data_IF_236412104836
#
_entry.id   IF_236412104836
#
_cell.length_a   1.000
_cell.length_b   1.000
_cell.length_c   1.000
_cell.angle_alpha   90.00
_cell.angle_beta   90.00
_cell.angle_gamma   90.00
#
_symmetry.space_group_name_H-M   'P 1'
#
loop_
_entity.id
_entity.type
_entity.pdbx_description
1 polymer ?
#
# COMPACT_ATOMS: atom_id res chain seq x y z
N UNK A 1 10.24 5.83 3.03
CA UNK A 1 9.87 6.71 3.91
C UNK A 1 7.94 6.49 4.01
N UNK A 2 7.15 5.82 2.54
CA UNK A 2 5.99 5.75 3.17
C UNK A 2 5.42 4.27 3.83
N UNK A 3 6.42 3.19 4.41
CA UNK A 3 5.82 2.56 4.56
C UNK A 3 5.70 2.71 6.64
N UNK A 4 6.67 3.72 7.09
CA UNK A 4 5.96 4.12 8.31
C UNK A 4 5.05 4.98 8.11
N UNK A 5 4.77 5.64 7.08
CA UNK A 5 3.30 6.64 7.35
C UNK A 5 2.29 5.07 7.54
N UNK A 6 2.42 4.33 6.78
CA UNK A 6 0.89 2.69 6.45
C UNK A 6 1.81 2.50 8.28
N UNK A 7 2.41 1.86 8.77
CA UNK A 7 3.11 1.18 9.64
C UNK A 7 2.09 2.54 11.15
N UNK A 8 2.33 3.88 11.21
CA UNK A 8 2.08 4.83 11.80
C UNK A 8 0.96 4.84 11.95
N UNK A 9 0.23 4.55 10.66
CA UNK A 9 -1.16 4.67 10.57
C UNK A 9 -1.96 3.78 11.42
N UNK A 10 -1.37 2.53 11.14
CA UNK A 10 -1.91 1.09 11.57
C UNK A 10 -2.18 0.96 12.66
N UNK A 11 -1.15 1.32 13.40
CA UNK A 11 -0.78 1.45 15.59
C UNK A 11 -1.61 2.57 15.81
N UNK A 12 -2.05 3.18 15.01
CA UNK A 12 -2.95 4.48 15.49
C UNK A 12 -4.72 4.41 15.59
N UNK A 13 -4.42 2.82 14.72
CA UNK A 13 -6.11 2.51 14.80
C UNK A 13 -6.37 1.58 15.72
N UNK A 14 -5.25 1.69 16.66
CA UNK A 14 -5.43 0.66 18.28
C UNK A 14 -5.71 1.69 19.26
N UNK A 15 -5.75 3.09 19.20
CA UNK A 15 -6.08 4.08 20.15
C UNK A 15 -7.99 3.93 20.24
N UNK A 16 -8.13 4.07 21.67
CA UNK A 16 -9.82 4.32 22.45
C UNK A 16 -10.53 4.88 21.73
N UNK A 17 -9.96 6.73 21.38
CA UNK A 17 -10.58 7.51 21.47
C UNK A 17 -10.35 7.51 19.84
N UNK A 18 -11.64 7.92 19.08
CA UNK A 18 -12.58 7.77 17.62
C UNK A 18 -11.84 8.81 16.95
N UNK A 19 -11.91 10.25 17.15
CA UNK A 19 -10.84 11.04 16.51
C UNK A 19 -9.13 10.47 16.01
N UNK A 20 -8.63 9.20 16.96
CA UNK A 20 -7.33 9.00 16.48
C UNK A 20 -7.67 7.94 15.45
N UNK A 21 -8.77 7.02 15.83
CA UNK A 21 -9.04 5.99 14.52
C UNK A 21 -9.07 6.86 13.52
N UNK A 22 -9.58 7.53 13.39
CA UNK A 22 -9.85 8.39 12.21
C UNK A 22 -8.65 8.89 11.56
N UNK A 23 -7.97 9.75 12.16
CA UNK A 23 -6.60 9.86 12.08
C UNK A 23 -5.58 8.82 11.41
N UNK A 24 -5.65 8.11 12.12
CA UNK A 24 -5.00 6.44 12.03
C UNK A 24 -5.21 5.74 9.99
N UNK A 25 -6.74 6.03 10.17
CA UNK A 25 -7.23 5.27 8.90
C UNK A 25 -6.75 6.73 7.62
N UNK A 26 -6.66 7.76 8.02
CA UNK A 26 -6.22 8.67 6.48
C UNK A 26 -5.20 9.01 6.35
N UNK A 27 -3.99 8.52 7.26
CA UNK A 27 -3.07 8.57 7.75
C UNK A 27 -2.17 7.03 6.95
N UNK A 28 -2.86 6.31 6.81
CA UNK A 28 -2.84 4.87 6.51
C UNK A 28 -3.13 4.76 5.33
N UNK A 29 -4.40 5.35 4.65
CA UNK A 29 -4.54 5.43 3.35
C UNK A 29 -3.68 6.14 2.55
N UNK A 30 -3.41 7.24 3.05
CA UNK A 30 -2.51 8.34 2.27
C UNK A 30 -1.17 7.69 2.25
N UNK A 31 -0.75 6.97 2.74
CA UNK A 31 0.92 6.34 2.68
C UNK A 31 0.81 5.41 1.58
N UNK A 32 -0.19 4.32 2.00
CA UNK A 32 -1.04 3.25 0.68
C UNK A 32 -0.79 3.72 -0.35
N UNK A 33 -1.58 4.74 -0.73
CA UNK A 33 -2.09 5.05 -2.25
C UNK A 33 -0.54 6.12 -2.82
N UNK A 34 0.18 7.28 -1.91
CA UNK A 34 1.45 7.23 -1.88
C UNK A 34 2.39 6.09 -2.37
N UNK A 35 2.38 5.05 -1.59
CA UNK A 35 3.39 4.43 -2.12
C UNK A 35 3.09 3.63 -3.49
N UNK A 36 2.01 3.46 -4.15
CA UNK A 36 1.35 2.43 -4.98
C UNK A 36 1.66 3.73 -6.08
N UNK A 37 1.40 4.81 -5.89
CA UNK A 37 1.60 5.92 -7.07
C UNK A 37 3.03 6.11 -7.82
N UNK A 38 3.48 6.34 -6.59
CA UNK A 38 5.04 6.60 -6.61
C UNK A 38 5.60 5.53 -7.51
N UNK A 39 5.49 4.06 -6.81
CA UNK A 39 6.13 2.88 -7.58
C UNK A 39 5.81 2.13 -8.36
N UNK A 40 4.10 2.36 -9.02
CA UNK A 40 3.35 2.60 -9.98
C UNK A 40 4.31 3.73 -11.57
N UNK A 41 4.54 4.62 -10.91
CA UNK A 41 5.24 5.56 -12.00
C UNK A 41 6.27 4.91 -11.66
N UNK A 42 7.13 4.73 -11.12
CA UNK A 42 8.71 4.36 -10.90
C UNK A 42 8.85 3.13 -11.72
N UNK A 43 8.02 2.09 -11.82
CA UNK A 43 8.71 1.09 -12.85
C UNK A 43 8.19 0.99 -14.22
N UNK A 44 7.45 1.61 -14.70
CA UNK A 44 6.79 2.46 -15.89
C UNK A 44 8.34 3.50 -16.77
N UNK A 45 8.46 4.38 -15.40
CA UNK A 45 10.27 5.10 -15.44
C UNK A 45 11.80 4.54 -15.69
N UNK A 46 11.36 3.43 -14.63
CA UNK A 46 12.56 2.53 -14.86
C UNK A 46 12.71 1.67 -15.74
N UNK A 47 11.90 1.19 -16.62
CA UNK A 47 11.75 -0.04 -17.82
C UNK A 47 12.54 0.88 -18.96
N UNK A 48 13.63 0.34 -18.81
CA UNK A 48 14.39 1.25 -20.77
C UNK A 48 13.54 0.47 -21.98
N UNK A 49 12.94 -0.86 -21.31
CA UNK A 49 12.26 -1.72 -22.57
C UNK A 49 10.89 -2.05 -22.33
N UNK A 50 10.10 -2.55 -23.21
CA UNK A 50 8.97 -3.32 -22.62
C UNK A 50 8.36 -2.75 -21.52
N UNK A 51 7.95 -1.13 -20.92
CA UNK A 51 6.95 -0.66 -20.03
C UNK A 51 5.66 -1.34 -19.70
N UNK A 52 5.15 -1.85 -20.75
CA UNK A 52 4.03 -2.33 -20.38
C UNK A 52 3.58 -3.68 -19.66
N UNK A 53 5.04 -4.37 -20.14
CA UNK A 53 4.90 -6.00 -19.11
C UNK A 53 5.97 -5.70 -18.28
N UNK A 54 6.36 -4.68 -17.82
CA UNK A 54 7.22 -4.13 -16.36
C UNK A 54 5.80 -3.68 -15.43
N UNK A 55 5.42 -3.19 -16.11
CA UNK A 55 3.76 -2.27 -14.96
C UNK A 55 2.70 -3.61 -15.10
N UNK A 56 2.81 -4.65 -15.64
CA UNK A 56 2.13 -6.15 -15.51
C UNK A 56 2.39 -6.53 -14.48
N UNK A 57 4.05 -7.15 -14.38
CA UNK A 57 4.36 -7.30 -13.55
C UNK A 57 4.28 -7.24 -12.40
N UNK A 58 4.60 -5.68 -12.05
CA UNK A 58 4.25 -4.80 -11.13
C UNK A 58 2.62 -4.95 -10.31
N UNK A 59 1.94 -4.81 -11.72
CA UNK A 59 0.26 -5.16 -10.76
C UNK A 59 0.26 -6.60 -10.95
N UNK A 60 0.45 -7.66 -10.86
CA UNK A 60 0.35 -9.14 -10.18
C UNK A 60 0.94 -9.12 -9.42
N UNK A 61 2.50 -8.89 -8.89
CA UNK A 61 2.67 -8.62 -7.59
C UNK A 61 1.90 -8.23 -6.53
N UNK A 62 1.55 -6.96 -6.78
CA UNK A 62 0.52 -5.91 -6.16
C UNK A 62 -0.70 -7.16 -5.71
N UNK A 63 -1.69 -7.83 -6.58
CA UNK A 63 -2.85 -7.69 -6.41
C UNK A 63 -2.23 -9.19 -5.98
N UNK A 64 -1.72 -10.57 -6.01
CA UNK A 64 -0.94 -11.49 -5.71
C UNK A 64 -0.08 -11.01 -4.46
N UNK A 65 0.33 -9.73 -3.89
CA UNK A 65 0.31 -10.00 -2.10
C UNK A 65 -1.11 -9.49 -1.72
N UNK A 66 -1.30 -8.84 -2.14
CA UNK A 66 -3.01 -8.64 -1.79
C UNK A 66 -4.04 -10.02 -1.33
N UNK A 67 -4.06 -10.73 -2.58
CA UNK A 67 -4.56 -11.80 -2.18
C UNK A 67 -4.33 -12.83 -1.10
N UNK A 68 -2.46 -12.73 -1.19
CA UNK A 68 -2.39 -13.63 0.43
C UNK A 68 -2.34 -13.01 1.62
N UNK A 69 -2.43 -11.95 1.71
CA UNK A 69 -2.48 -11.00 2.91
C UNK A 69 -3.94 -10.47 3.02
N UNK A 70 -4.30 -10.62 2.17
CA UNK A 70 -6.06 -10.12 2.66
C UNK A 70 -6.53 -11.66 3.01
N UNK A 71 -6.37 -12.30 2.39
CA UNK A 71 -6.93 -13.94 2.74
C UNK A 71 -6.54 -14.62 4.12
N UNK A 72 -5.05 -14.17 4.48
CA UNK A 72 -4.66 -14.46 5.70
C UNK A 72 -5.25 -13.36 7.01
N UNK A 73 -5.47 -12.09 6.54
CA UNK A 73 -6.12 -11.40 7.46
C UNK A 73 -7.86 -11.24 8.04
N UNK A 74 -8.26 -11.88 7.34
CA UNK A 74 -9.97 -12.45 7.35
C UNK A 74 -9.65 -13.41 7.35
N UNK A 75 -8.57 -14.67 7.69
CA UNK A 75 -9.00 -16.15 8.82
C UNK A 75 -9.24 -16.13 9.91
N UNK A 76 -9.58 -14.70 10.54
CA UNK A 76 -9.51 -14.57 12.14
C UNK A 76 -10.52 -13.48 12.42
#
# INVERSE_FOLDING_TARGET
MNIVLVLSGTLLTLAVPLVFVIAGIALFTFGFFASHSIASSLVGKRAASHKAQASSLYLFFYYTGSSIFGSLGGFF
#
